data_IF_272856981472
#
_entry.id   IF_272856981472
#
_cell.length_a   1.000
_cell.length_b   1.000
_cell.length_c   1.000
_cell.angle_alpha   90.00
_cell.angle_beta   90.00
_cell.angle_gamma   90.00
#
_symmetry.space_group_name_H-M   'P 1'
#
loop_
_entity.id
_entity.type
_entity.pdbx_description
1 polymer ?
#
# COMPACT_ATOMS: atom_id res chain seq x y z
N UNK A 1 -6.79 -2.82 -2.93
CA UNK A 1 -8.23 -2.03 -2.31
C UNK A 1 -9.03 -2.22 -1.67
N UNK A 2 -9.61 -3.58 -1.85
CA UNK A 2 -10.87 -4.52 -1.41
C UNK A 2 -10.06 -4.75 0.67
N UNK A 3 -8.76 -5.14 0.56
CA UNK A 3 -8.48 -5.49 1.73
C UNK A 3 -7.70 -4.26 2.86
N UNK A 4 -7.27 -2.91 2.53
CA UNK A 4 -6.75 -2.08 2.42
C UNK A 4 -7.16 -0.63 1.49
N UNK A 5 -7.20 0.71 2.65
CA UNK A 5 -7.87 1.65 1.99
C UNK A 5 -5.89 2.45 1.43
N UNK A 6 -5.29 2.16 2.10
CA UNK A 6 -3.82 2.89 1.25
C UNK A 6 -3.06 1.69 0.41
N UNK A 7 -2.81 1.72 -0.40
CA UNK A 7 -2.09 0.98 -1.32
C UNK A 7 -0.74 1.69 -2.00
N UNK A 8 0.72 1.54 -1.56
CA UNK A 8 1.51 1.93 -2.44
C UNK A 8 2.57 1.13 -3.26
N UNK A 9 2.38 1.77 -4.12
CA UNK A 9 3.15 1.39 -6.13
C UNK A 9 4.69 1.18 -5.81
N UNK A 10 5.33 0.35 -5.24
CA UNK A 10 6.88 1.02 -5.19
C UNK A 10 7.35 0.53 -6.79
N UNK A 11 8.41 1.31 -7.51
CA UNK A 11 9.25 0.70 -7.94
C UNK A 11 10.32 1.60 -8.92
N UNK A 12 11.06 1.82 -9.81
CA UNK A 12 12.04 2.79 -10.81
C UNK A 12 11.06 3.69 -11.18
N UNK A 13 11.33 4.88 -11.44
CA UNK A 13 10.75 6.11 -12.02
C UNK A 13 10.80 5.53 -13.63
N UNK A 14 9.64 5.95 -13.81
CA UNK A 14 9.18 6.10 -14.95
C UNK A 14 8.46 4.78 -15.48
N UNK A 15 8.35 3.29 -14.46
CA UNK A 15 7.83 2.26 -14.83
C UNK A 15 6.02 2.50 -14.86
N UNK A 16 5.36 3.80 -15.03
CA UNK A 16 4.17 3.52 -15.16
C UNK A 16 2.80 3.63 -14.20
N UNK A 17 3.84 3.86 -12.92
CA UNK A 17 3.47 3.97 -11.36
C UNK A 17 1.87 4.48 -11.72
N UNK A 18 1.90 6.09 -11.67
CA UNK A 18 1.21 7.42 -11.72
C UNK A 18 -0.03 6.70 -12.95
N UNK A 19 0.34 6.25 -14.18
CA UNK A 19 -0.36 5.12 -15.31
C UNK A 19 -1.29 4.49 -14.46
N UNK A 20 -0.91 3.59 -14.14
CA UNK A 20 -1.63 2.30 -13.20
C UNK A 20 -3.26 2.97 -12.32
N UNK A 21 -2.80 4.24 -11.48
CA UNK A 21 -3.34 5.02 -10.81
C UNK A 21 -4.25 5.17 -11.63
N UNK A 22 -4.16 6.19 -13.09
CA UNK A 22 -5.27 6.92 -13.83
C UNK A 22 -5.98 5.48 -14.52
N UNK A 23 -5.68 4.30 -14.87
CA UNK A 23 -6.12 3.40 -15.24
C UNK A 23 -7.11 2.75 -14.67
N UNK A 24 -6.53 2.36 -13.69
CA UNK A 24 -7.71 1.92 -12.19
C UNK A 24 -8.62 2.96 -11.53
N UNK A 25 -8.72 4.14 -11.99
CA UNK A 25 -10.16 5.15 -11.84
C UNK A 25 -10.65 4.76 -12.80
N UNK A 26 -9.98 5.09 -14.38
CA UNK A 26 -10.56 4.62 -15.44
C UNK A 26 -11.53 3.48 -15.22
N UNK A 27 -10.81 3.02 -14.75
CA UNK A 27 -11.61 1.48 -15.06
C UNK A 27 -13.00 1.38 -13.93
N UNK A 28 -12.53 2.25 -12.90
CA UNK A 28 -14.08 2.19 -11.91
C UNK A 28 -14.95 2.93 -12.49
N UNK A 29 -14.62 3.97 -13.27
CA UNK A 29 -15.60 5.16 -13.54
C UNK A 29 -15.35 6.52 -12.45
N UNK A 30 -14.65 6.42 -12.06
CA UNK A 30 -14.10 7.32 -10.94
C UNK A 30 -12.88 8.34 -11.58
N UNK A 31 -13.01 8.61 -12.57
CA UNK A 31 -12.04 9.71 -13.14
C UNK A 31 -12.04 11.26 -12.85
N UNK A 32 -13.31 11.42 -12.85
CA UNK A 32 -13.27 12.78 -12.14
C UNK A 32 -13.63 13.50 -10.59
N UNK A 33 -13.54 12.03 -10.14
CA UNK A 33 -13.12 11.89 -8.83
C UNK A 33 -11.69 11.76 -8.07
N UNK A 34 -10.76 11.49 -9.09
CA UNK A 34 -9.19 11.09 -8.84
C UNK A 34 -8.88 12.68 -8.87
N UNK A 35 -8.32 12.53 -7.40
CA UNK A 35 -7.04 13.86 -6.76
C UNK A 35 -6.00 13.31 -7.15
N UNK A 36 -5.03 13.38 -7.61
CA UNK A 36 -3.70 13.80 -7.78
C UNK A 36 -2.96 14.74 -6.88
N UNK A 37 -2.19 14.48 -5.82
CA UNK A 37 -1.43 15.33 -4.97
C UNK A 37 -0.04 15.10 -5.40
N UNK A 38 0.48 16.26 -6.34
CA UNK A 38 2.40 15.89 -6.13
C UNK A 38 3.14 16.21 -4.81
N UNK A 39 3.64 15.47 -3.62
CA UNK A 39 4.16 15.60 -2.66
C UNK A 39 5.53 16.43 -2.77
N UNK A 40 5.75 17.40 -2.10
CA UNK A 40 6.20 18.70 -1.85
C UNK A 40 7.66 17.99 -0.91
N UNK A 41 8.75 18.03 -1.46
CA UNK A 41 10.08 18.07 -0.12
C UNK A 41 10.33 18.80 0.68
N UNK A 42 9.59 19.81 0.65
CA UNK A 42 9.31 20.86 1.58
C UNK A 42 8.40 20.34 2.97
N UNK A 43 7.42 19.09 2.73
CA UNK A 43 6.67 19.16 3.79
C UNK A 43 6.69 18.64 4.87
N UNK A 44 6.45 19.34 5.90
CA UNK A 44 6.70 19.00 7.47
C UNK A 44 6.31 18.15 8.44
N UNK A 45 4.84 18.93 8.17
CA UNK A 45 3.67 18.55 9.17
C UNK A 45 2.47 18.66 8.13
N UNK A 46 1.26 18.02 8.82
CA UNK A 46 0.03 17.75 7.83
C UNK A 46 -0.44 19.04 7.60
N UNK A 47 0.09 20.42 8.09
CA UNK A 47 -0.32 22.05 7.66
C UNK A 47 -1.01 22.05 6.42
N UNK A 48 0.77 21.53 5.66
CA UNK A 48 0.57 21.57 4.27
C UNK A 48 -0.17 20.79 3.44
N UNK A 49 -0.37 19.51 3.77
CA UNK A 49 -1.49 19.14 3.41
C UNK A 49 -3.18 19.37 3.50
N UNK A 50 -3.48 19.87 4.89
CA UNK A 50 -4.71 20.14 4.96
C UNK A 50 -4.96 21.50 5.58
N UNK A 51 -3.86 22.40 5.78
CA UNK A 51 -4.08 23.53 5.46
C UNK A 51 -4.20 24.06 7.86
N UNK A 52 -4.65 25.06 7.71
CA UNK A 52 -4.64 25.50 9.28
C UNK A 52 -5.93 26.52 9.30
N UNK A 53 -6.43 26.86 10.38
CA UNK A 53 -6.96 27.85 11.20
C UNK A 53 -6.31 29.05 11.05
N UNK A 54 -7.02 29.86 10.59
CA UNK A 54 -6.25 31.32 10.67
C UNK A 54 -8.03 32.15 11.40
N UNK A 55 -7.07 32.37 12.93
CA UNK A 55 -7.74 32.89 13.86
C UNK A 55 -7.46 34.24 13.81
N UNK A 56 -6.94 35.22 12.76
CA UNK A 56 -7.10 36.38 13.06
C UNK A 56 -8.18 37.03 11.82
N UNK A 57 -8.19 36.30 10.92
CA UNK A 57 -9.32 36.09 9.74
C UNK A 57 -10.67 35.69 10.28
N UNK A 58 -10.33 34.81 11.10
CA UNK A 58 -11.72 33.78 11.04
C UNK A 58 -12.07 33.36 10.44
N UNK A 59 -11.01 32.33 9.52
CA UNK A 59 -11.38 31.44 8.17
C UNK A 59 -10.55 30.32 8.78
N UNK A 60 -10.71 29.02 7.79
CA UNK A 60 -10.52 28.02 7.71
C UNK A 60 -9.42 27.73 6.11
N UNK A 61 -8.06 28.08 6.34
CA UNK A 61 -6.97 28.08 5.11
C UNK A 61 -7.06 26.62 4.63
N UNK A 62 -7.46 25.72 3.59
CA UNK A 62 -7.59 24.73 3.28
C UNK A 62 -6.08 24.56 2.58
N UNK A 63 -5.35 23.45 2.19
CA UNK A 63 -4.07 23.31 1.93
C UNK A 63 -4.10 23.44 0.64
N UNK A 64 -3.07 23.73 -0.44
CA UNK A 64 -3.27 24.03 -1.86
C UNK A 64 -3.44 22.57 -2.38
N UNK A 65 -3.25 21.78 -1.54
CA UNK A 65 -3.10 20.02 -2.58
C UNK A 65 -4.66 19.71 -3.32
N UNK A 66 -5.67 20.37 -2.61
CA UNK A 66 -7.13 19.78 -3.01
C UNK A 66 -7.52 18.93 -2.09
N UNK A 67 -6.83 18.54 -1.33
CA UNK A 67 -7.33 17.10 -0.65
C UNK A 67 -8.65 17.57 0.07
N UNK A 68 -8.77 18.38 1.10
CA UNK A 68 -9.73 19.40 1.96
C UNK A 68 -11.33 19.28 1.04
N UNK A 69 -11.00 19.85 0.01
CA UNK A 69 -11.70 19.74 -0.99
C UNK A 69 -12.57 18.61 -1.50
N UNK A 70 -11.77 17.51 -1.75
CA UNK A 70 -11.82 16.09 -2.30
C UNK A 70 -12.77 15.77 -1.03
N UNK A 71 -12.15 15.45 -0.23
CA UNK A 71 -12.61 14.81 1.17
C UNK A 71 -14.40 14.96 1.98
N UNK A 72 -14.38 16.38 1.48
CA UNK A 72 -15.40 17.44 2.12
C UNK A 72 -16.18 16.42 0.95
N UNK A 73 -15.87 16.97 -0.46
CA UNK A 73 -16.70 15.78 -1.47
C UNK A 73 -16.86 14.83 -1.40
N UNK A 74 -16.53 14.23 -1.05
CA UNK A 74 -16.53 12.45 -1.13
C UNK A 74 -17.23 12.32 0.60
N UNK A 75 -17.21 12.75 1.51
CA UNK A 75 -18.23 12.55 2.27
C UNK A 75 -19.53 13.03 2.29
N UNK A 76 -20.10 13.94 1.22
CA UNK A 76 -21.17 14.45 0.87
C UNK A 76 -21.77 13.68 -0.12
N UNK A 77 -21.02 12.83 -0.79
CA UNK A 77 -21.46 11.77 -2.33
C UNK A 77 -20.42 10.75 -1.79
N UNK A 78 -21.30 9.77 -0.84
CA UNK A 78 -20.74 8.55 -0.36
C UNK A 78 -21.39 7.33 -1.71
N UNK A 79 -21.80 7.24 -2.42
CA UNK A 79 -22.39 6.65 -3.35
C UNK A 79 -21.36 5.99 -4.76
N UNK A 80 -20.53 7.20 -4.78
CA UNK A 80 -19.10 8.01 -5.70
C UNK A 80 -17.78 7.39 -5.24
N UNK A 81 -16.70 7.03 -5.88
CA UNK A 81 -15.68 6.36 -5.67
C UNK A 81 -14.77 7.55 -5.84
N UNK A 82 -14.00 7.90 -4.90
CA UNK A 82 -12.77 8.90 -4.50
C UNK A 82 -11.44 7.97 -4.84
N UNK A 83 -10.99 8.52 -5.49
CA UNK A 83 -9.32 8.11 -5.41
C UNK A 83 -8.38 9.45 -5.33
N UNK A 84 -7.61 9.31 -3.84
CA UNK A 84 -6.75 10.16 -3.69
C UNK A 84 -5.40 9.40 -3.64
N UNK A 85 -4.41 10.05 -5.06
CA UNK A 85 -3.11 9.63 -5.27
C UNK A 85 -2.18 11.09 -4.85
N UNK A 86 -1.23 10.30 -3.89
CA UNK A 86 -0.20 11.18 -3.11
C UNK A 86 1.29 10.22 -4.37
N UNK A 87 1.79 11.41 -5.14
CA UNK A 87 2.56 11.14 -6.66
C UNK A 87 4.19 11.16 -5.63
N UNK A 88 5.08 10.58 -5.77
CA UNK A 88 6.08 10.40 -4.81
C UNK A 88 5.66 10.82 -3.64
N UNK A 89 5.40 10.12 -2.75
CA UNK A 89 4.89 9.81 -1.75
C UNK A 89 6.19 10.02 -0.67
N UNK A 90 7.08 9.55 -1.24
CA UNK A 90 8.21 9.17 0.08
C UNK A 90 9.09 10.57 -0.64
N UNK A 91 9.27 11.81 -1.09
CA UNK A 91 10.17 12.92 -1.29
C UNK A 91 9.65 13.42 -0.22
N UNK A 92 8.91 13.41 1.16
CA UNK A 92 8.75 14.06 2.12
C UNK A 92 8.45 12.65 3.22
N UNK A 93 8.94 13.10 4.49
CA UNK A 93 8.48 11.92 6.07
C UNK A 93 7.08 12.10 5.63
N UNK A 94 6.61 10.57 5.56
CA UNK A 94 5.12 10.45 5.39
C UNK A 94 4.45 10.46 6.83
N UNK A 95 5.49 10.17 7.88
CA UNK A 95 4.84 10.08 8.82
C UNK A 95 4.72 11.16 9.96
N UNK A 96 4.94 12.18 8.77
CA UNK A 96 5.17 14.05 9.74
C UNK A 96 3.71 14.58 8.78
N UNK A 97 3.71 14.74 7.36
CA UNK A 97 2.68 15.28 7.05
C UNK A 97 1.12 14.44 6.82
N UNK A 98 1.50 12.91 6.85
CA UNK A 98 0.41 12.16 7.10
C UNK A 98 -0.37 11.81 8.04
N UNK A 99 0.46 12.42 9.11
CA UNK A 99 0.37 11.86 10.46
C UNK A 99 -1.49 10.83 11.10
N UNK A 100 -2.11 12.79 10.92
CA UNK A 100 -3.76 12.12 11.11
C UNK A 100 -4.01 11.07 10.28
N UNK A 101 -4.16 11.13 9.09
CA UNK A 101 -4.37 9.96 8.28
C UNK A 101 -3.61 8.60 9.09
N UNK A 102 -2.87 8.46 8.88
CA UNK A 102 -1.95 6.92 9.31
C UNK A 102 -2.72 6.44 10.76
N UNK A 103 -3.44 7.40 11.95
CA UNK A 103 -3.90 7.27 12.88
C UNK A 103 -5.62 6.99 12.34
N UNK A 104 -6.50 7.48 11.48
CA UNK A 104 -7.46 7.59 11.13
C UNK A 104 -7.64 6.16 10.15
N UNK A 105 -6.63 6.03 9.34
CA UNK A 105 -6.81 4.80 8.68
C UNK A 105 -7.22 3.31 9.37
N UNK A 106 -6.18 3.54 10.84
CA UNK A 106 -6.41 2.56 11.87
C UNK A 106 -7.52 1.82 12.60
N UNK A 107 -8.44 3.10 12.91
CA UNK A 107 -9.72 2.89 12.86
C UNK A 107 -10.63 1.87 12.77
N UNK A 108 -11.12 1.28 13.05
CA UNK A 108 -12.53 0.21 12.96
C UNK A 108 -13.69 0.89 12.58
N UNK A 109 -13.80 1.83 13.40
CA UNK A 109 -15.27 2.90 13.22
C UNK A 109 -14.65 4.16 13.54
N UNK A 110 -16.14 5.24 13.55
CA UNK A 110 -15.97 6.29 13.53
C UNK A 110 -14.03 7.50 13.03
N UNK A 111 -13.79 6.94 11.78
CA UNK A 111 -12.44 7.57 10.80
C UNK A 111 -12.88 8.55 10.71
N UNK A 112 -12.44 9.83 12.04
CA UNK A 112 -12.93 10.86 11.51
C UNK A 112 -11.51 11.83 11.55
N UNK A 113 -11.62 12.80 10.76
CA UNK A 113 -10.14 13.83 10.22
C UNK A 113 -10.79 15.02 10.81
N UNK A 114 -9.47 15.91 11.79
CA UNK A 114 -10.13 16.67 12.91
C UNK A 114 -9.70 17.80 11.62
N UNK A 115 -9.97 18.61 11.48
CA UNK A 115 -9.48 20.17 10.49
C UNK A 115 -8.84 21.37 11.17
N UNK A 116 -9.87 21.73 12.66
CA UNK A 116 -9.32 22.63 13.81
C UNK A 116 -10.12 21.98 14.50
N UNK A 117 -10.16 22.78 16.06
CA UNK A 117 -10.78 22.37 17.03
C UNK A 117 -12.42 22.77 16.86
N UNK A 118 -13.84 22.02 17.27
CA UNK A 118 -14.61 22.53 16.77
C UNK A 118 -15.16 23.97 17.88
N UNK A 119 -15.10 23.60 18.79
CA UNK A 119 -15.00 25.42 19.74
C UNK A 119 -14.92 26.80 18.74
N UNK A 120 -14.31 26.38 17.60
CA UNK A 120 -14.11 28.00 16.75
C UNK A 120 -14.80 27.44 15.66
N UNK A 121 -15.52 26.71 15.69
CA UNK A 121 -16.49 26.11 14.16
C UNK A 121 -17.36 27.92 14.41
N UNK A 122 -18.23 27.97 15.05
CA UNK A 122 -19.12 29.05 15.43
C UNK A 122 -18.34 30.64 15.07
N UNK A 123 -16.69 30.41 14.83
CA UNK A 123 -16.05 31.98 14.50
C UNK A 123 -15.81 32.21 13.46
N UNK A 124 -15.71 30.73 12.55
CA UNK A 124 -14.98 30.89 11.46
C UNK A 124 -15.95 31.19 10.21
N UNK A 125 -16.25 32.09 9.23
CA UNK A 125 -16.96 32.76 8.08
C UNK A 125 -17.43 31.76 7.27
N UNK A 126 -16.42 30.62 7.07
CA UNK A 126 -16.50 29.42 6.09
C UNK A 126 -16.63 27.75 6.48
N UNK A 127 -17.30 28.15 8.26
CA UNK A 127 -17.11 26.95 8.46
C UNK A 127 -18.43 26.20 8.14
N UNK A 128 -19.17 25.93 7.29
CA UNK A 128 -20.21 25.60 6.64
C UNK A 128 -19.77 25.13 5.38
N UNK A 129 -18.40 25.66 4.73
CA UNK A 129 -17.72 24.98 3.60
C UNK A 129 -16.83 23.73 3.94
N UNK A 130 -16.20 24.42 5.00
CA UNK A 130 -14.85 23.66 5.88
C UNK A 130 -15.02 23.53 7.28
N UNK A 131 -16.14 22.31 7.30
CA UNK A 131 -16.22 21.58 8.84
C UNK A 131 -14.90 21.45 9.40
N UNK A 132 -15.23 21.39 10.88
CA UNK A 132 -14.15 21.18 12.01
C UNK A 132 -13.89 19.68 11.98
N UNK A 133 -14.49 18.83 11.31
CA UNK A 133 -14.48 17.51 11.34
C UNK A 133 -15.22 16.92 10.11
N UNK A 134 -13.86 16.26 9.06
CA UNK A 134 -14.40 15.57 7.69
C UNK A 134 -14.58 13.75 8.31
N UNK A 135 -15.44 13.02 7.76
CA UNK A 135 -15.83 12.17 7.93
C UNK A 135 -15.77 10.96 6.83
N UNK A 136 -14.18 10.15 7.10
CA UNK A 136 -13.31 9.36 5.84
C UNK A 136 -14.37 8.10 5.68
N UNK A 137 -15.20 8.21 4.92
CA UNK A 137 -15.88 7.30 4.24
C UNK A 137 -15.16 6.11 3.53
N UNK A 138 -16.22 4.60 3.73
CA UNK A 138 -15.48 3.50 2.95
C UNK A 138 -15.42 3.71 1.11
N UNK A 139 -16.09 4.80 0.97
CA UNK A 139 -15.51 5.39 -0.88
C UNK A 139 -14.40 6.23 -0.73
N UNK A 140 -13.96 6.27 -0.47
CA UNK A 140 -12.28 7.18 -0.51
C UNK A 140 -11.22 6.50 -0.61
N UNK A 141 -10.43 5.75 -1.24
CA UNK A 141 -9.15 5.14 -2.15
C UNK A 141 -8.02 5.72 -1.86
N UNK A 142 -6.74 6.34 -1.01
CA UNK A 142 -5.54 6.04 -1.25
C UNK A 142 -4.62 5.70 -1.65
N UNK A 143 -4.24 5.83 -2.81
CA UNK A 143 -3.06 5.54 -2.93
C UNK A 143 -1.84 6.32 -3.32
N UNK A 144 -0.30 5.75 -2.85
CA UNK A 144 1.27 6.40 -3.16
C UNK A 144 1.38 5.79 -3.96
N UNK A 145 2.46 6.77 -5.12
CA UNK A 145 3.87 6.18 -5.78
C UNK A 145 4.78 6.67 -4.75
N UNK A 146 5.93 5.31 -5.06
CA UNK A 146 7.23 5.64 -4.20
C UNK A 146 8.23 5.23 -5.29
N UNK A 147 9.07 5.91 -5.51
CA UNK A 147 10.34 6.13 -5.77
C UNK A 147 11.46 5.19 -5.18
N UNK A 148 12.27 4.03 -5.62
CA UNK A 148 13.08 3.40 -5.22
C UNK A 148 14.20 4.01 -5.84
N UNK A 149 14.96 5.12 -5.12
CA UNK A 149 16.11 6.05 -5.27
C UNK A 149 16.47 6.54 -4.25
N UNK A 150 18.17 6.97 -3.84
CA UNK A 150 18.71 7.10 -3.16
C UNK A 150 18.35 8.46 -2.08
N UNK A 151 17.65 9.20 -3.20
CA UNK A 151 17.53 10.22 -2.68
C UNK A 151 15.47 10.78 -1.98
N UNK A 152 14.98 9.61 -1.53
CA UNK A 152 14.25 9.43 -1.45
C UNK A 152 13.81 9.12 0.45
N UNK A 153 13.21 9.06 1.32
CA UNK A 153 12.69 8.72 2.44
C UNK A 153 11.87 7.46 2.62
N UNK A 154 12.78 6.29 3.24
CA UNK A 154 12.00 5.06 3.94
C UNK A 154 11.06 5.26 4.29
N UNK A 155 9.98 4.34 4.34
CA UNK A 155 8.65 4.27 5.29
C UNK A 155 8.87 3.82 6.17
N UNK A 156 8.35 4.35 7.73
CA UNK A 156 8.57 3.46 9.34
C UNK A 156 7.27 2.36 8.66
N UNK A 157 7.66 1.39 9.81
CA UNK A 157 6.54 0.31 9.88
C UNK A 157 5.32 0.61 10.30
N UNK A 158 5.31 1.86 11.10
CA UNK A 158 4.16 2.37 11.16
C UNK A 158 2.89 2.89 9.63
N UNK A 159 3.64 3.24 8.64
CA UNK A 159 3.02 3.46 7.26
C UNK A 159 2.67 2.12 6.61
N UNK A 160 3.92 0.89 6.61
CA UNK A 160 3.75 -0.11 6.19
C UNK A 160 3.07 -1.25 6.25
N UNK A 161 2.20 -0.82 7.98
CA UNK A 161 1.43 -2.16 8.62
C UNK A 161 0.20 -1.21 8.05
N UNK A 162 -0.30 -0.08 7.64
CA UNK A 162 -1.55 0.72 7.44
C UNK A 162 -1.44 0.48 5.46
N UNK A 163 -0.82 -0.01 5.19
CA UNK A 163 -0.66 -0.25 3.28
C UNK A 163 -0.22 -1.60 3.30
N UNK A 164 -0.73 -1.88 1.56
CA UNK A 164 -0.57 -2.94 1.22
C UNK A 164 0.51 -2.01 0.22
N UNK A 165 1.74 -2.24 -0.03
CA UNK A 165 2.85 -2.17 -1.18
C UNK A 165 3.07 -3.44 -2.17
N UNK A 166 2.54 -2.78 -3.23
CA UNK A 166 2.67 -3.02 -4.86
C UNK A 166 3.64 -3.19 -5.22
N UNK A 167 5.11 -3.62 -5.26
CA UNK A 167 6.62 -3.29 -6.04
C UNK A 167 6.19 -3.91 -7.59
N UNK A 168 6.29 -2.87 -8.51
CA UNK A 168 6.47 -2.95 -10.01
C UNK A 168 7.94 -3.72 -10.52
N UNK A 169 7.70 -4.57 -11.47
CA UNK A 169 9.06 -4.72 -12.10
C UNK A 169 8.88 -4.64 -13.28
N UNK A 170 10.31 -4.57 -13.84
CA UNK A 170 10.14 -3.99 -15.24
C UNK A 170 10.53 -5.34 -15.61
N UNK A 171 9.64 -5.28 -17.06
CA UNK A 171 9.33 -7.16 -17.80
C UNK A 171 10.15 -6.71 -18.76
N UNK A 172 10.31 -8.03 -19.40
CA UNK A 172 11.29 -7.92 -20.91
C UNK A 172 11.04 -7.06 -21.79
N UNK A 173 12.07 -6.48 -22.43
CA UNK A 173 11.50 -5.41 -23.45
C UNK A 173 11.04 -6.23 -24.51
N UNK A 174 11.39 -7.11 -24.62
CA UNK A 174 10.71 -8.42 -25.70
C UNK A 174 9.34 -8.50 -25.65
N UNK A 175 8.54 -8.39 -24.29
CA UNK A 175 7.82 -8.50 -24.26
C UNK A 175 6.64 -7.21 -24.67
N UNK A 176 7.50 -5.88 -24.45
CA UNK A 176 7.02 -4.83 -25.41
C UNK A 176 6.26 -4.78 -26.77
N UNK A 177 6.87 -5.89 -27.80
CA UNK A 177 6.88 -6.46 -28.82
C UNK A 177 5.31 -6.84 -29.08
N UNK A 178 4.49 -7.58 -28.25
CA UNK A 178 3.59 -8.68 -27.35
C UNK A 178 2.24 -7.36 -27.76
N UNK A 179 2.68 -6.26 -27.43
CA UNK A 179 1.53 -5.17 -26.63
C UNK A 179 1.01 -4.63 -27.73
N UNK A 180 1.24 -4.82 -28.99
CA UNK A 180 0.55 -4.51 -30.32
C UNK A 180 -0.21 -5.44 -30.81
N UNK A 181 -0.37 -6.43 -30.24
CA UNK A 181 -1.07 -7.36 -31.01
C UNK A 181 -2.59 -7.29 -31.03
N UNK A 182 -3.61 -7.26 -32.21
CA UNK A 182 -5.04 -7.27 -32.13
C UNK A 182 -5.49 -8.14 -31.35
N UNK A 183 -5.30 -9.13 -30.75
CA UNK A 183 -5.78 -9.67 -30.19
C UNK A 183 -6.05 -9.63 -28.57
N UNK A 184 -5.02 -8.81 -28.23
CA UNK A 184 -5.28 -8.23 -27.02
C UNK A 184 -6.26 -6.79 -26.38
N UNK A 185 -6.76 -6.61 -27.94
CA UNK A 185 -7.58 -5.51 -27.93
C UNK A 185 -9.02 -5.98 -28.05
N UNK A 186 -8.62 -7.17 -28.38
CA UNK A 186 -10.43 -7.56 -28.46
C UNK A 186 -10.59 -8.38 -27.14
N UNK A 187 -9.37 -8.93 -26.52
CA UNK A 187 -10.06 -9.78 -25.37
C UNK A 187 -10.06 -8.56 -24.09
N UNK A 188 -9.45 -7.02 -24.22
CA UNK A 188 -10.14 -6.00 -23.64
C UNK A 188 -11.42 -5.50 -23.67
N UNK A 189 -11.85 -5.93 -25.21
CA UNK A 189 -13.35 -5.00 -25.56
C UNK A 189 -14.43 -5.71 -24.60
N UNK A 190 -13.95 -7.44 -25.15
CA UNK A 190 -15.22 -8.15 -24.39
C UNK A 190 -14.99 -8.47 -22.39
N UNK A 191 -13.65 -7.99 -21.84
CA UNK A 191 -13.47 -8.07 -20.94
C UNK A 191 -14.75 -6.93 -20.42
N UNK A 192 -14.32 -5.80 -21.16
CA UNK A 192 -15.19 -4.22 -20.99
C UNK A 192 -17.06 -4.65 -20.92
N UNK A 193 -17.13 -5.55 -22.06
CA UNK A 193 -18.72 -5.50 -22.28
C UNK A 193 -19.15 -6.51 -21.20
N UNK A 194 -18.39 -7.13 -20.51
CA UNK A 194 -18.73 -8.24 -19.43
C UNK A 194 -18.65 -7.68 -17.68
N UNK A 195 -18.26 -6.14 -17.57
CA UNK A 195 -18.30 -5.53 -16.07
C UNK A 195 -19.59 -4.53 -16.51
N UNK A 196 -20.09 -4.92 -15.94
CA UNK A 196 -21.88 -4.50 -15.39
C UNK A 196 -21.72 -2.73 -15.64
N UNK A 197 -22.82 -2.73 -14.97
CA UNK A 197 -23.55 -0.82 -14.60
C UNK A 197 -22.08 -0.12 -14.08
N UNK A 198 -21.62 0.63 -15.40
CA UNK A 198 -20.61 1.44 -15.11
C UNK A 198 -21.17 2.80 -15.08
N UNK A 199 -20.57 3.85 -13.98
CA UNK A 199 -19.67 3.56 -13.14
C UNK A 199 -19.75 2.66 -11.67
N UNK A 200 -19.07 2.23 -11.37
CA UNK A 200 -19.06 0.72 -10.01
C UNK A 200 -19.53 2.02 -8.72
N UNK A 201 -20.83 2.18 -8.26
CA UNK A 201 -20.43 2.78 -6.81
C UNK A 201 -19.96 1.93 -5.70
N UNK A 202 -19.55 2.83 -4.84
CA UNK A 202 -18.74 2.80 -3.66
C UNK A 202 -19.59 1.35 -2.81
N UNK A 203 -20.78 1.14 -2.76
CA UNK A 203 -21.11 0.01 -2.59
C UNK A 203 -20.76 -1.62 -3.59
N UNK A 204 -21.21 -1.22 -4.74
CA UNK A 204 -20.83 -2.76 -5.61
C UNK A 204 -19.43 -2.89 -5.23
N UNK A 205 -18.50 -1.98 -5.21
CA UNK A 205 -16.90 -1.88 -4.95
C UNK A 205 -16.71 -2.74 -3.47
N UNK A 206 -17.82 -2.18 -2.25
CA UNK A 206 -17.14 -2.71 -0.76
C UNK A 206 -17.59 -4.61 -1.25
N UNK A 207 -18.73 -4.52 -1.56
CA UNK A 207 -19.59 -5.88 -1.74
C UNK A 207 -18.64 -6.64 -2.74
N UNK A 208 -17.77 -6.26 -2.93
CA UNK A 208 -16.77 -7.02 -3.97
C UNK A 208 -15.31 -7.72 -2.73
N UNK A 209 -15.61 -7.06 -1.39
CA UNK A 209 -14.58 -7.31 -0.06
C UNK A 209 -15.57 -8.95 0.70
N UNK A 210 -14.60 -9.96 1.05
CA UNK A 210 -15.17 -11.02 1.39
C UNK A 210 -14.62 -10.63 2.94
N UNK A 211 -15.82 -10.83 3.47
CA UNK A 211 -15.12 -10.58 5.31
C UNK A 211 -15.80 -11.55 6.24
N UNK A 212 -15.59 -12.95 5.59
CA UNK A 212 -16.32 -14.11 6.37
C UNK A 212 -15.27 -14.32 7.46
N UNK A 213 -15.81 -14.80 8.47
CA UNK A 213 -15.15 -15.56 9.59
C UNK A 213 -14.39 -16.15 9.78
N UNK A 214 -15.02 -17.56 8.76
CA UNK A 214 -13.97 -18.89 8.86
C UNK A 214 -12.30 -18.00 8.02
N UNK A 215 -11.71 -18.84 8.66
CA UNK A 215 -10.28 -18.58 8.02
C UNK A 215 -9.81 -18.97 6.48
N UNK A 216 -8.96 -18.51 5.58
CA UNK A 216 -8.40 -18.96 5.00
C UNK A 216 -7.44 -19.33 4.51
N UNK A 217 -6.45 -18.96 5.76
CA UNK A 217 -5.24 -19.81 6.53
C UNK A 217 -5.58 -21.24 6.88
N UNK A 218 -5.03 -22.44 6.47
CA UNK A 218 -5.16 -23.62 6.99
C UNK A 218 -3.86 -23.61 8.49
N UNK A 219 -4.13 -24.68 8.86
CA UNK A 219 -3.28 -24.71 10.27
C UNK A 219 -1.60 -25.20 9.65
N UNK A 220 -1.36 -25.31 8.71
CA UNK A 220 -0.14 -25.47 8.08
C UNK A 220 0.44 -24.43 7.35
N UNK A 221 -0.29 -23.25 6.93
CA UNK A 221 -0.15 -21.98 6.73
C UNK A 221 0.27 -21.01 7.73
N UNK A 222 -0.54 -21.62 9.45
CA UNK A 222 -0.44 -20.34 10.47
C UNK A 222 0.94 -21.23 10.95
N UNK A 223 1.57 -22.62 11.10
CA UNK A 223 2.62 -22.78 11.45
C UNK A 223 3.85 -22.52 11.00
N UNK A 224 3.83 -22.63 9.19
CA UNK A 224 4.61 -21.73 8.54
C UNK A 224 4.89 -20.23 9.10
N UNK A 225 4.08 -19.35 9.10
CA UNK A 225 3.75 -18.56 9.69
C UNK A 225 4.51 -17.99 10.67
N UNK A 226 4.15 -19.33 11.61
CA UNK A 226 4.73 -18.85 13.29
C UNK A 226 6.22 -19.05 13.27
N UNK A 227 6.70 -20.24 12.30
CA UNK A 227 8.27 -20.65 12.25
C UNK A 227 8.92 -19.25 11.61
N UNK A 228 8.51 -18.83 10.51
CA UNK A 228 9.04 -17.40 9.90
C UNK A 228 9.10 -16.20 11.30
N UNK A 229 7.81 -16.48 11.94
CA UNK A 229 8.04 -15.48 13.28
C UNK A 229 9.29 -15.70 14.35
N UNK A 230 9.36 -17.14 15.04
CA UNK A 230 10.50 -17.44 15.42
C UNK A 230 11.89 -17.55 15.24
N UNK A 231 12.18 -17.44 13.96
CA UNK A 231 13.17 -16.89 13.11
C UNK A 231 13.53 -15.35 13.21
N UNK A 232 12.57 -14.95 12.92
CA UNK A 232 12.95 -13.31 12.95
C UNK A 232 13.16 -12.41 14.36
N UNK A 233 12.34 -13.31 15.47
CA UNK A 233 12.77 -12.97 16.74
C UNK A 233 14.12 -13.59 16.99
N UNK A 234 14.27 -14.42 16.78
CA UNK A 234 15.83 -14.78 17.25
C UNK A 234 16.39 -14.00 16.36
N UNK A 235 16.47 -13.34 15.61
CA UNK A 235 17.46 -12.03 14.93
C UNK A 235 17.70 -10.99 15.70
N UNK A 236 15.85 -10.39 15.77
CA UNK A 236 16.03 -9.36 16.74
C UNK A 236 14.48 -9.16 17.30
N UNK A 237 14.26 -8.43 18.22
CA UNK A 237 13.10 -8.71 19.12
C UNK A 237 12.33 -7.59 18.57
N UNK A 238 13.20 -6.88 17.76
CA UNK A 238 12.45 -5.78 16.32
C UNK A 238 11.57 -6.14 15.09
N UNK A 239 11.72 -7.77 14.86
CA UNK A 239 11.18 -8.33 13.55
C UNK A 239 10.43 -9.06 14.26
N UNK A 240 9.33 -9.79 13.45
CA UNK A 240 8.37 -10.43 13.73
C UNK A 240 6.80 -10.35 13.02
N UNK A 241 6.39 -11.40 12.86
CA UNK A 241 4.87 -11.57 12.27
C UNK A 241 4.12 -11.62 13.57
N UNK A 242 3.05 -10.23 13.73
CA UNK A 242 2.46 -9.66 14.81
C UNK A 242 1.15 -10.74 14.25
N UNK A 243 -0.45 -10.61 15.06
CA UNK A 243 -1.73 -10.99 14.96
C UNK A 243 -2.04 -10.39 13.95
N UNK A 244 -2.38 -9.13 13.82
CA UNK A 244 -2.21 -8.00 13.06
C UNK A 244 -2.23 -8.68 11.23
N UNK A 245 -0.76 -8.83 11.29
CA UNK A 245 -0.29 -8.71 9.76
C UNK A 245 -0.81 -10.82 9.24
N UNK A 246 -0.56 -11.39 10.32
CA UNK A 246 -1.35 -13.02 10.01
C UNK A 246 -3.13 -12.68 9.73
N UNK A 247 -4.04 -11.87 10.25
CA UNK A 247 -5.23 -11.34 10.03
C UNK A 247 -5.12 -10.59 8.37
N UNK A 248 -4.45 -9.85 8.03
CA UNK A 248 -4.16 -9.26 6.99
C UNK A 248 -3.77 -10.24 5.80
N UNK A 249 -3.17 -11.00 6.24
CA UNK A 249 -2.29 -12.00 4.98
C UNK A 249 -4.12 -12.98 4.72
N UNK A 250 -4.99 -13.35 5.52
CA UNK A 250 -5.85 -14.49 5.97
C UNK A 250 -7.12 -13.36 4.89
N UNK A 251 -7.48 -12.26 5.34
CA UNK A 251 -7.87 -11.27 4.41
C UNK A 251 -7.58 -11.34 2.88
N UNK A 252 -6.73 -11.21 2.97
CA UNK A 252 -5.99 -10.97 1.50
C UNK A 252 -6.45 -12.47 0.52
N UNK A 253 -6.39 -13.15 1.45
CA UNK A 253 -6.91 -14.87 0.55
C UNK A 253 -7.87 -14.91 -0.01
N UNK A 254 -8.66 -14.34 1.27
CA UNK A 254 -10.26 -14.48 1.32
C UNK A 254 -10.88 -13.65 -0.15
N UNK A 255 -10.19 -12.62 -0.40
CA UNK A 255 -10.67 -11.83 -0.92
C UNK A 255 -9.76 -11.89 -2.72
N UNK A 256 -9.38 -13.29 -2.72
CA UNK A 256 -8.82 -13.36 -4.43
C UNK A 256 -9.95 -13.95 -5.04
N UNK A 257 -10.14 -12.83 -6.04
CA UNK A 257 -11.07 -13.52 -6.96
C UNK A 257 -11.23 -14.80 -7.72
N UNK A 258 -12.50 -15.31 -7.77
CA UNK A 258 -12.18 -17.32 -8.48
C UNK A 258 -12.00 -16.84 -9.80
N UNK A 259 -11.13 -17.97 -10.36
CA UNK A 259 -10.65 -17.57 -11.66
C UNK A 259 -9.86 -16.34 -12.40
N UNK A 260 -8.71 -15.73 -10.90
CA UNK A 260 -7.86 -15.04 -10.87
C UNK A 260 -6.54 -15.50 -11.06
N UNK A 261 -5.36 -15.61 -11.87
CA UNK A 261 -4.46 -16.34 -12.00
C UNK A 261 -3.49 -16.46 -11.22
N UNK A 262 -3.87 -16.27 -9.76
CA UNK A 262 -3.32 -15.78 -8.58
C UNK A 262 -3.90 -17.14 -7.72
N UNK A 263 -2.91 -18.13 -7.48
CA UNK A 263 -3.32 -19.45 -6.36
C UNK A 263 -3.49 -18.57 -5.33
N UNK A 264 -3.78 -19.77 -3.80
CA UNK A 264 -3.58 -19.42 -2.55
C UNK A 264 -1.86 -19.08 -2.07
N UNK A 265 -0.92 -19.70 -2.57
CA UNK A 265 0.12 -20.46 -2.77
C UNK A 265 1.03 -18.77 -3.20
N UNK A 266 1.01 -18.34 -4.38
CA UNK A 266 0.97 -17.34 -4.92
C UNK A 266 0.59 -16.09 -3.80
N UNK A 267 -0.62 -15.94 -3.43
CA UNK A 267 -1.41 -14.70 -2.84
C UNK A 267 -0.12 -14.98 -0.80
N UNK A 268 0.04 -16.42 -0.26
CA UNK A 268 0.74 -16.47 0.56
C UNK A 268 2.14 -15.54 0.89
N UNK A 269 2.66 -16.38 -1.11
CA UNK A 269 4.22 -15.14 -1.27
C UNK A 269 3.99 -14.08 -1.56
N UNK A 270 3.23 -13.54 -1.86
CA UNK A 270 3.17 -12.16 -2.21
C UNK A 270 3.02 -11.12 -0.70
N UNK A 271 2.16 -11.68 -0.18
CA UNK A 271 1.53 -10.87 1.24
C UNK A 271 2.68 -11.75 2.70
N UNK A 272 4.09 -12.22 2.28
CA UNK A 272 4.85 -12.34 2.76
C UNK A 272 5.89 -11.50 2.68
N UNK A 273 6.55 -11.64 1.17
CA UNK A 273 7.22 -10.65 0.74
C UNK A 273 6.96 -9.08 1.04
N UNK A 274 5.46 -8.83 1.00
CA UNK A 274 4.95 -7.19 0.85
C UNK A 274 4.68 -6.97 2.15
N UNK A 275 4.72 -8.00 3.38
CA UNK A 275 4.07 -7.33 4.95
C UNK A 275 5.10 -7.50 5.49
N UNK A 276 5.99 -8.68 5.69
CA UNK A 276 7.41 -9.21 6.30
C UNK A 276 8.54 -8.59 5.87
N UNK A 277 8.73 -8.87 4.64
CA UNK A 277 10.49 -8.94 4.25
C UNK A 277 10.55 -7.58 4.13
N UNK A 278 9.39 -6.39 3.78
CA UNK A 278 9.68 -5.02 3.36
C UNK A 278 9.89 -4.55 4.48
N UNK A 279 9.81 -4.85 5.99
CA UNK A 279 10.06 -4.63 7.05
C UNK A 279 11.96 -4.94 7.48
N UNK A 280 12.04 -6.10 6.72
CA UNK A 280 13.11 -6.55 7.05
C UNK A 280 14.52 -5.12 6.67
N UNK A 281 15.08 -4.77 7.59
CA UNK A 281 16.45 -3.98 7.35
C UNK A 281 17.18 -3.78 8.46
N UNK A 282 18.21 -3.82 7.97
CA UNK A 282 19.61 -2.88 9.08
C UNK A 282 20.64 -3.82 8.32
N UNK A 283 21.75 -4.02 9.69
CA UNK A 283 23.26 -4.09 9.41
C UNK A 283 23.07 -5.40 9.45
N UNK A 284 24.55 -5.78 8.68
CA UNK A 284 24.77 -7.30 8.65
C UNK A 284 24.58 -8.29 9.68
N UNK A 285 25.55 -7.63 11.09
CA UNK A 285 25.63 -8.40 12.26
C UNK A 285 24.00 -8.76 12.77
N UNK A 286 23.15 -8.50 12.82
CA UNK A 286 21.78 -8.61 12.65
C UNK A 286 21.09 -9.47 11.36
N UNK A 287 20.90 -9.11 10.48
CA UNK A 287 20.84 -9.73 8.98
C UNK A 287 21.14 -10.92 8.55
N UNK A 288 22.51 -10.96 8.60
CA UNK A 288 23.36 -12.41 7.91
C UNK A 288 22.96 -13.24 8.00
N UNK A 289 22.56 -13.81 9.39
CA UNK A 289 21.51 -15.30 9.71
C UNK A 289 20.61 -15.36 8.44
N UNK A 290 19.25 -14.00 8.58
CA UNK A 290 18.25 -14.53 8.16
C UNK A 290 18.39 -14.37 6.68
N UNK A 291 18.85 -13.60 6.35
CA UNK A 291 19.13 -13.63 4.65
C UNK A 291 20.35 -13.92 4.47
N UNK A 292 21.31 -15.14 5.00
CA UNK A 292 22.51 -15.44 4.33
C UNK A 292 23.41 -14.61 3.58
N UNK A 293 24.36 -15.14 2.91
CA UNK A 293 25.38 -14.35 2.28
C UNK A 293 25.37 -14.74 1.15
N UNK A 294 25.35 -13.63 0.19
CA UNK A 294 25.31 -13.70 -1.60
C UNK A 294 26.79 -14.14 -2.14
N UNK A 295 26.78 -15.34 -2.46
CA UNK A 295 27.77 -15.48 -3.73
C UNK A 295 27.63 -14.89 -5.15
N UNK A 296 28.37 -13.54 -5.30
CA UNK A 296 28.78 -13.08 -6.75
C UNK A 296 28.53 -14.27 -7.85
N UNK A 297 29.83 -15.30 -7.95
CA UNK A 297 30.00 -16.08 -9.00
C UNK A 297 29.20 -17.21 -8.97
N UNK A 298 28.32 -17.75 -8.22
CA UNK A 298 27.31 -18.59 -8.17
C UNK A 298 25.93 -17.92 -8.44
N UNK A 299 25.92 -16.68 -8.70
CA UNK A 299 24.52 -16.02 -7.73
C UNK A 299 23.36 -16.38 -6.71
N UNK A 300 24.06 -16.83 -6.32
CA UNK A 300 23.03 -17.92 -5.26
C UNK A 300 23.33 -17.56 -3.51
N UNK A 301 22.31 -17.69 -2.77
CA UNK A 301 22.14 -17.24 -1.66
C UNK A 301 22.61 -18.18 -0.70
N UNK A 302 23.26 -18.65 0.10
CA UNK A 302 23.73 -19.57 1.13
C UNK A 302 23.76 -19.38 2.71
N UNK A 303 23.26 -20.35 3.80
CA UNK A 303 22.87 -20.06 5.12
C UNK A 303 21.76 -19.30 5.08
N UNK A 304 21.08 -18.93 4.72
CA UNK A 304 19.53 -18.25 4.91
C UNK A 304 18.49 -19.15 5.60
N UNK A 305 18.08 -18.37 7.36
CA UNK A 305 17.50 -19.25 7.71
C UNK A 305 16.01 -19.22 7.12
N UNK A 306 15.93 -18.04 6.84
CA UNK A 306 14.38 -17.39 5.87
C UNK A 306 14.40 -18.59 4.77
N UNK A 307 14.86 -18.86 4.22
CA UNK A 307 14.96 -19.06 2.74
C UNK A 307 14.80 -21.08 3.20
N UNK A 308 15.56 -21.68 4.17
CA UNK A 308 15.40 -23.01 4.83
C UNK A 308 13.52 -22.92 5.24
N UNK A 309 13.38 -22.25 5.87
CA UNK A 309 11.87 -22.08 6.39
C UNK A 309 11.45 -21.92 5.22
N UNK A 310 11.33 -21.48 4.35
CA UNK A 310 10.60 -21.21 2.96
C UNK A 310 10.62 -22.63 2.34
N UNK A 311 11.87 -23.68 2.07
CA UNK A 311 11.70 -24.30 1.31
C UNK A 311 11.01 -26.02 2.32
N UNK A 312 11.24 -25.71 3.39
CA UNK A 312 10.71 -26.79 4.62
C UNK A 312 9.03 -26.96 4.03
N UNK A 313 9.03 -25.94 3.18
CA UNK A 313 6.97 -25.48 2.67
C UNK A 313 6.94 -26.33 1.59
N UNK A 314 5.26 -26.63 1.59
CA UNK A 314 5.00 -27.24 0.24
C UNK A 314 4.82 -26.63 -0.46
N UNK A 315 5.19 -25.16 -0.31
CA UNK A 315 4.77 -24.32 -1.59
C UNK A 315 6.11 -23.53 -1.88
N UNK A 316 5.86 -22.96 -3.14
CA UNK A 316 7.08 -22.28 -3.79
C UNK A 316 6.99 -20.57 -3.93
N UNK A 317 8.05 -20.46 -2.62
CA UNK A 317 7.87 -18.80 -2.40
C UNK A 317 8.79 -18.30 -3.19
N UNK A 318 8.31 -18.28 -4.50
CA UNK A 318 9.49 -17.37 -5.57
C UNK A 318 9.75 -15.96 -5.47
N UNK A 319 8.59 -15.03 -5.27
CA UNK A 319 9.17 -13.50 -4.47
C UNK A 319 9.46 -13.57 -3.47
N UNK A 320 9.16 -14.58 -2.54
CA UNK A 320 9.83 -13.94 -0.77
C UNK A 320 11.42 -14.41 -1.18
N UNK A 321 11.78 -15.47 -1.36
CA UNK A 321 13.23 -15.75 -1.89
C UNK A 321 13.56 -15.22 -2.88
N UNK A 322 13.19 -14.60 -3.86
CA UNK A 322 14.03 -13.35 -4.79
C UNK A 322 14.06 -12.55 -4.26
N UNK A 323 13.57 -11.79 -2.95
CA UNK A 323 13.62 -10.48 -2.34
C UNK A 323 14.45 -10.81 -0.77
N UNK A 324 14.61 -12.03 -0.34
CA UNK A 324 15.82 -12.39 0.28
C UNK A 324 16.81 -11.98 -0.29
N UNK A 325 17.01 -12.91 -1.55
CA UNK A 325 18.36 -12.78 -2.33
C UNK A 325 18.61 -11.43 -2.74
N UNK A 326 17.60 -10.66 -3.08
CA UNK A 326 18.07 -8.61 -3.16
C UNK A 326 18.60 -8.20 -1.60
N UNK A 327 18.33 -8.40 -0.39
CA UNK A 327 18.36 -8.26 0.42
C UNK A 327 19.83 -8.62 1.01
N UNK A 328 19.98 -9.69 0.73
CA UNK A 328 21.67 -10.41 0.77
C UNK A 328 22.57 -10.36 -0.14
N UNK A 329 22.36 -9.56 -1.00
CA UNK A 329 22.83 -8.78 -2.32
C UNK A 329 23.02 -7.56 -2.21
N UNK A 330 21.88 -6.95 -1.41
CA UNK A 330 22.54 -5.49 -0.75
C UNK A 330 23.31 -5.56 0.45
N UNK A 331 23.27 -6.41 1.37
CA UNK A 331 24.08 -6.97 2.86
C UNK A 331 25.41 -6.83 2.22
N UNK A 332 25.71 -7.57 1.41
CA UNK A 332 27.17 -8.28 0.97
C UNK A 332 27.93 -6.46 0.11
N UNK A 333 27.32 -5.84 -0.65
CA UNK A 333 27.58 -4.86 -0.92
C UNK A 333 27.69 -3.57 -0.31
N UNK A 334 26.82 -3.61 0.79
CA UNK A 334 26.60 -2.10 1.25
C UNK A 334 27.01 -2.20 2.84
N UNK A 335 26.59 -3.38 3.10
CA UNK A 335 27.06 -3.65 4.76
C UNK A 335 25.49 -3.67 5.23
N UNK A 336 24.48 -3.21 4.78
CA UNK A 336 23.53 -3.25 5.10
C UNK A 336 22.32 -3.51 4.12
N UNK A 337 21.09 -3.93 4.59
CA UNK A 337 20.07 -4.07 3.84
C UNK A 337 18.59 -3.71 3.69
N UNK A 338 18.11 -2.56 2.94
CA UNK A 338 17.05 -1.66 3.05
C UNK A 338 15.72 -2.22 3.00
#
# INVERSE_FOLDING_TARGET
>A
MKTKRLVLLSGLSGIGKSRIVQLYAKALGAESNLNFISVSPSWTDDTDLLGFPDTLNNVYRPGDSGLVNTLIKASNDQDNIYIICFDEMNLARVEHYFSQFLSVLEMEDRKILKLYNSDLEHRFYNSEQYPSQIKIGQNILFVGTVNVDETTYHFSDKVLDRSNVIELEIKEFSELLEFGKQKNIEKLKTIREQIGEFPITATTFNSFSNNDREMALSKSDLELLWEIHKVLQKASKKFGIGTRVVKHIDQYLKNIPEGAPITKEDGIDLQIAQRVLTKLRGVEEVMRELVGNYDEQTKTVTGSLLIEKLDNSNYNFTRSKKMIEQKAKELSHNGFAI
#
